data_IF_826231622678
#
_entry.id   IF_826231622678
#
_cell.length_a   1.000
_cell.length_b   1.000
_cell.length_c   1.000
_cell.angle_alpha   90.00
_cell.angle_beta   90.00
_cell.angle_gamma   90.00
#
_symmetry.space_group_name_H-M   'P 1'
#
loop_
_entity.id
_entity.type
_entity.pdbx_description
1 polymer ?
#
# COMPACT_ATOMS: atom_id res chain seq x y z
N UNK A 1 22.70 15.22 -7.77
CA UNK A 1 22.61 15.11 -6.25
C UNK A 1 22.56 14.02 -5.43
N UNK A 2 23.57 13.30 -5.27
CA UNK A 2 22.78 11.99 -4.40
C UNK A 2 22.48 12.26 -3.30
N UNK A 3 21.26 11.37 -2.94
CA UNK A 3 20.60 11.22 -1.62
C UNK A 3 21.26 10.64 -0.69
N UNK A 4 21.92 11.32 0.50
CA UNK A 4 22.33 11.56 1.73
C UNK A 4 21.98 10.29 2.26
N UNK A 5 22.94 8.47 1.82
CA UNK A 5 22.77 7.50 2.64
C UNK A 5 22.98 8.42 4.30
N UNK A 6 21.92 7.77 5.54
CA UNK A 6 22.49 8.04 6.79
C UNK A 6 23.71 7.34 6.87
N UNK A 7 24.23 7.24 7.78
CA UNK A 7 25.58 6.45 8.59
C UNK A 7 24.94 4.67 8.93
N UNK A 8 24.22 4.98 8.88
CA UNK A 8 23.04 3.50 9.21
C UNK A 8 22.74 2.75 7.99
N UNK A 9 22.76 3.31 6.73
CA UNK A 9 22.13 2.89 5.56
C UNK A 9 20.64 2.82 5.39
N UNK A 10 19.92 3.20 5.89
CA UNK A 10 18.62 3.39 5.69
C UNK A 10 17.94 4.46 5.24
N UNK A 11 17.05 4.17 4.30
CA UNK A 11 16.52 5.43 3.56
C UNK A 11 15.73 6.37 4.65
N UNK A 12 15.72 7.41 4.19
CA UNK A 12 15.42 8.91 4.78
C UNK A 12 14.07 9.28 4.17
N UNK A 13 13.25 8.64 3.50
CA UNK A 13 12.29 8.80 2.21
C UNK A 13 11.20 6.90 2.52
N UNK A 14 9.70 7.69 2.04
CA UNK A 14 8.57 6.32 2.77
C UNK A 14 7.91 6.75 1.28
N UNK A 15 8.73 6.67 -0.24
CA UNK A 15 8.62 7.58 -1.70
C UNK A 15 7.36 6.28 -2.11
N UNK A 16 6.57 5.29 -1.49
CA UNK A 16 5.43 4.74 -2.08
C UNK A 16 4.84 4.25 -1.12
N UNK A 17 3.50 4.39 -1.69
CA UNK A 17 2.38 2.56 -0.73
C UNK A 17 2.90 1.87 -0.65
N UNK A 18 3.21 1.93 1.04
CA UNK A 18 3.24 0.62 1.90
C UNK A 18 5.12 0.57 1.99
N UNK A 19 5.93 1.81 1.50
CA UNK A 19 7.13 1.98 1.80
C UNK A 19 8.17 1.20 1.13
N UNK A 20 7.75 0.28 0.13
CA UNK A 20 8.36 -0.43 -1.34
C UNK A 20 7.73 -1.06 -2.42
N UNK A 21 7.79 -1.32 -3.22
CA UNK A 21 7.69 -1.69 -4.38
C UNK A 21 6.86 -2.88 -4.74
N UNK A 22 7.68 -3.84 -3.35
CA UNK A 22 6.70 -5.10 -2.90
C UNK A 22 5.96 -4.84 -2.46
N UNK A 23 5.71 -3.75 -1.94
CA UNK A 23 4.14 -3.90 -1.23
C UNK A 23 3.83 -4.72 0.31
N UNK A 24 5.06 -4.87 0.76
CA UNK A 24 5.69 -5.55 1.78
C UNK A 24 4.68 -5.19 3.18
N UNK A 25 4.83 -4.29 3.53
CA UNK A 25 4.59 -3.41 4.76
C UNK A 25 5.07 -3.07 5.35
N UNK A 26 6.53 -3.83 5.30
CA UNK A 26 7.35 -3.81 6.45
C UNK A 26 8.29 -3.17 6.65
N UNK A 27 8.69 -2.05 7.86
CA UNK A 27 9.02 -0.77 8.06
C UNK A 27 10.71 -1.75 8.70
N UNK A 28 12.24 -1.01 8.20
CA UNK A 28 13.65 -1.24 8.61
C UNK A 28 13.05 -0.46 9.97
N UNK A 29 12.85 0.21 10.37
CA UNK A 29 12.91 1.49 11.40
C UNK A 29 12.04 1.03 12.21
N UNK A 30 12.19 1.45 13.52
CA UNK A 30 11.65 0.89 15.15
C UNK A 30 10.83 2.16 15.41
N UNK A 31 9.95 1.81 16.17
CA UNK A 31 8.76 3.12 16.06
C UNK A 31 8.53 2.79 17.79
N UNK A 32 8.64 3.61 18.67
CA UNK A 32 8.48 3.77 19.75
C UNK A 32 6.79 2.86 20.15
N UNK A 33 7.49 2.20 21.40
CA UNK A 33 6.05 1.35 21.89
C UNK A 33 5.16 1.98 22.78
N UNK A 34 5.23 3.08 22.75
CA UNK A 34 3.85 4.32 23.44
C UNK A 34 4.52 5.42 23.18
N UNK A 35 4.24 6.00 21.93
CA UNK A 35 4.26 7.22 21.33
C UNK A 35 3.79 8.50 21.65
N UNK A 36 4.08 9.40 21.24
CA UNK A 36 3.43 10.82 21.83
C UNK A 36 2.85 11.06 20.50
N UNK A 37 1.68 12.07 20.16
CA UNK A 37 1.59 12.80 19.26
C UNK A 37 2.37 14.49 19.48
N UNK A 38 3.14 14.53 18.26
CA UNK A 38 3.77 15.64 18.24
C UNK A 38 3.34 16.95 17.48
N UNK A 39 2.28 16.50 16.94
CA UNK A 39 1.63 17.53 15.88
C UNK A 39 0.54 16.62 15.02
N UNK A 40 -0.49 17.87 14.87
CA UNK A 40 -1.61 17.28 14.10
C UNK A 40 -2.25 18.55 13.28
N UNK A 41 -2.35 18.26 11.99
CA UNK A 41 -2.38 19.57 11.17
C UNK A 41 -3.68 18.88 10.30
N UNK A 42 -5.24 19.67 10.19
CA UNK A 42 -6.39 19.61 9.64
C UNK A 42 -6.15 20.87 8.30
N UNK A 43 -6.57 19.93 7.13
CA UNK A 43 -6.17 20.37 5.85
C UNK A 43 -8.41 20.56 5.11
N UNK A 44 -9.24 20.21 5.74
CA UNK A 44 -10.18 20.34 5.74
C UNK A 44 -10.90 19.76 4.13
N UNK A 45 -10.24 18.60 3.90
CA UNK A 45 -10.53 18.27 2.67
C UNK A 45 -9.95 16.40 2.90
N UNK A 46 -11.51 15.86 2.23
CA UNK A 46 -11.40 14.05 2.09
C UNK A 46 -10.44 14.08 1.46
N UNK A 47 -9.38 13.01 2.11
CA UNK A 47 -8.47 12.35 1.58
C UNK A 47 -9.10 10.58 1.75
N UNK A 48 -7.90 9.82 0.63
CA UNK A 48 -8.13 8.35 0.77
C UNK A 48 -6.55 7.97 0.18
N UNK A 49 -5.76 8.75 -0.38
CA UNK A 49 -4.25 8.15 -0.59
C UNK A 49 -3.63 8.38 0.77
N UNK A 50 -3.00 7.18 1.05
CA UNK A 50 -1.67 7.10 1.63
C UNK A 50 -0.63 8.33 1.87
N UNK A 51 -0.35 8.90 2.68
CA UNK A 51 0.89 10.15 3.24
C UNK A 51 2.32 9.37 2.54
N UNK A 52 3.00 9.70 2.16
CA UNK A 52 4.20 9.73 1.54
C UNK A 52 5.39 10.59 2.19
N UNK A 53 6.39 9.66 1.97
CA UNK A 53 7.84 10.72 2.64
C UNK A 53 9.02 11.03 1.98
N UNK A 54 9.44 11.81 1.16
CA UNK A 54 10.32 12.23 0.80
C UNK A 54 11.50 13.53 1.21
N UNK A 55 12.44 13.31 1.31
CA UNK A 55 13.60 14.50 1.40
C UNK A 55 12.78 15.51 2.79
N UNK A 56 12.45 14.43 3.64
CA UNK A 56 12.43 15.00 4.78
C UNK A 56 10.79 15.79 4.94
N UNK A 57 10.12 15.74 3.72
CA UNK A 57 8.74 16.39 3.63
C UNK A 57 7.40 15.43 3.75
N UNK A 58 6.55 15.74 4.53
CA UNK A 58 5.33 14.86 3.96
C UNK A 58 4.26 15.14 3.32
N UNK A 59 4.29 14.80 2.39
CA UNK A 59 2.87 14.77 1.03
C UNK A 59 2.10 13.75 1.46
N UNK A 60 0.33 15.08 1.22
CA UNK A 60 -0.85 14.08 0.90
C UNK A 60 -1.47 14.64 -0.33
N UNK A 61 -1.87 14.24 -0.55
CA UNK A 61 -2.96 14.11 -1.65
C UNK A 61 -4.35 14.24 -1.16
N UNK A 62 -5.36 15.08 -1.85
CA UNK A 62 -6.79 14.79 -1.18
C UNK A 62 -7.86 14.45 -2.31
N UNK A 63 -9.03 14.18 -2.39
CA UNK A 63 -9.51 13.51 -3.61
C UNK A 63 -10.11 14.59 -4.38
N UNK A 64 -9.66 15.94 -4.25
CA UNK A 64 -10.16 16.90 -5.13
C UNK A 64 -8.91 17.48 -6.17
N UNK A 65 -7.58 16.45 -5.57
CA UNK A 65 -6.72 16.62 -6.82
C UNK A 65 -5.52 17.62 -5.70
N UNK A 66 -5.95 17.71 -4.24
CA UNK A 66 -4.82 18.92 -4.29
C UNK A 66 -2.97 18.20 -3.47
N UNK A 67 -2.13 18.93 -3.73
CA UNK A 67 -1.09 17.79 -3.62
C UNK A 67 -1.02 19.27 -2.74
N UNK A 68 -0.41 18.29 -1.26
CA UNK A 68 0.24 19.35 -0.25
C UNK A 68 1.36 18.85 0.68
N UNK A 69 2.03 19.42 1.07
CA UNK A 69 3.73 18.91 1.37
C UNK A 69 3.70 19.83 2.76
N UNK A 70 4.10 19.11 4.20
CA UNK A 70 4.58 19.69 5.73
C UNK A 70 5.63 19.19 5.99
N UNK A 71 6.14 20.07 6.64
CA UNK A 71 7.82 20.17 7.31
C UNK A 71 7.14 19.36 8.32
N UNK A 72 8.88 18.54 9.25
CA UNK A 72 8.84 18.19 10.10
C UNK A 72 8.33 18.05 10.87
N UNK A 73 7.68 19.89 11.49
CA UNK A 73 7.00 20.72 12.35
C UNK A 73 5.59 20.51 12.23
N UNK A 74 5.21 20.30 11.05
CA UNK A 74 3.80 20.45 10.64
C UNK A 74 3.41 21.69 9.91
N UNK A 75 4.38 22.68 9.20
CA UNK A 75 3.79 23.66 8.82
C UNK A 75 3.66 22.94 6.98
N UNK A 76 2.12 23.66 6.99
CA UNK A 76 1.90 23.14 5.32
C UNK A 76 2.04 24.12 4.35
N UNK A 77 2.23 23.66 3.18
CA UNK A 77 2.17 24.44 1.85
C UNK A 77 1.06 23.78 1.05
N UNK A 78 0.77 24.47 0.10
CA UNK A 78 -0.11 23.63 -1.18
C UNK A 78 1.13 23.43 -2.07
N UNK A 79 1.35 22.55 -2.66
CA UNK A 79 2.20 22.56 -4.01
C UNK A 79 1.80 22.72 -5.25
N UNK A 80 0.49 22.05 -5.39
CA UNK A 80 -0.12 21.84 -6.80
C UNK A 80 -1.63 21.65 -6.80
N UNK A 81 -2.59 21.60 -7.37
CA UNK A 81 -3.80 21.56 -7.48
C UNK A 81 -4.31 20.66 -9.03
N UNK A 82 -4.17 19.53 -9.11
CA UNK A 82 -4.82 19.10 -10.08
C UNK A 82 -6.12 19.22 -10.87
N UNK A 83 -6.74 19.83 -9.72
CA UNK A 83 -8.39 20.53 -10.45
C UNK A 83 -8.75 19.22 -10.58
N UNK A 84 -8.94 17.70 -10.35
CA UNK A 84 -9.61 17.00 -10.57
C UNK A 84 -9.80 15.49 -9.57
N UNK A 85 -10.36 14.67 -9.17
CA UNK A 85 -10.75 13.71 -8.37
C UNK A 85 -9.12 13.18 -8.32
N UNK A 86 -9.07 12.68 -7.25
CA UNK A 86 -7.50 11.42 -6.92
C UNK A 86 -8.23 10.39 -6.26
N UNK A 87 -7.91 9.00 -5.85
CA UNK A 87 -8.35 8.23 -5.09
C UNK A 87 -6.99 7.24 -4.63
N UNK A 88 -5.97 7.52 -5.59
CA UNK A 88 -5.41 6.50 -5.39
C UNK A 88 -3.95 7.50 -4.84
N UNK A 89 -3.26 6.43 -3.65
CA UNK A 89 -1.58 6.97 -3.45
C UNK A 89 -0.97 7.14 -4.68
N UNK A 90 0.22 7.61 -4.41
CA UNK A 90 1.33 7.77 -5.36
C UNK A 90 2.63 7.91 -5.26
N UNK A 91 3.44 7.81 -6.00
CA UNK A 91 4.85 7.21 -5.97
C UNK A 91 5.87 8.59 -6.12
N UNK A 92 6.77 8.43 -5.63
CA UNK A 92 8.09 9.77 -5.75
C UNK A 92 8.84 9.26 -5.69
N UNK A 93 10.31 9.63 -6.85
CA UNK A 93 11.01 9.21 -7.24
C UNK A 93 11.73 10.40 -8.13
N UNK A 94 13.16 10.53 -7.58
CA UNK A 94 14.01 11.48 -8.19
C UNK A 94 13.22 12.97 -8.57
N UNK A 95 12.63 13.57 -7.59
CA UNK A 95 11.85 15.02 -7.58
C UNK A 95 10.68 14.28 -8.33
N UNK A 96 10.28 13.52 -8.79
CA UNK A 96 8.69 13.03 -9.75
C UNK A 96 7.92 13.22 -9.07
N UNK A 97 6.88 13.17 -8.75
CA UNK A 97 5.76 12.21 -8.51
C UNK A 97 4.82 11.73 -9.49
N UNK A 98 4.47 10.65 -9.18
CA UNK A 98 3.74 10.19 -10.28
C UNK A 98 2.32 9.67 -9.79
N UNK A 99 0.96 9.75 -10.26
CA UNK A 99 -0.57 9.85 -9.66
C UNK A 99 -1.28 9.56 -10.90
N UNK A 100 -2.56 8.44 -10.70
CA UNK A 100 -3.36 7.77 -11.58
C UNK A 100 -4.63 8.94 -11.27
N UNK A 101 -5.44 9.51 -11.94
CA UNK A 101 -6.46 9.72 -11.75
C UNK A 101 -7.86 9.50 -11.87
N UNK A 102 -9.08 9.58 -11.18
CA UNK A 102 -10.32 9.03 -11.80
C UNK A 102 -10.83 9.53 -13.17
N UNK A 103 -10.31 10.83 -13.55
CA UNK A 103 -10.82 10.89 -15.01
C UNK A 103 -9.87 9.65 -16.33
N UNK A 104 -8.84 9.18 -15.74
CA UNK A 104 -8.62 8.11 -16.53
C UNK A 104 -6.44 8.69 -16.71
N UNK A 105 -6.52 9.64 -16.83
CA UNK A 105 -4.76 10.17 -16.73
C UNK A 105 -4.01 9.83 -15.44
N UNK A 106 -3.22 9.37 -15.97
CA UNK A 106 -1.31 9.22 -15.94
C UNK A 106 -0.77 10.43 -15.43
N UNK A 107 -0.27 11.30 -14.23
CA UNK A 107 0.47 12.71 -14.36
C UNK A 107 1.87 12.07 -14.06
N UNK A 108 2.61 12.67 -14.44
CA UNK A 108 3.98 13.25 -13.76
C UNK A 108 4.24 14.41 -13.67
N UNK A 109 4.32 14.59 -12.18
CA UNK A 109 4.84 16.17 -11.93
C UNK A 109 6.42 16.66 -11.25
N UNK A 110 6.83 17.39 -11.58
CA UNK A 110 8.31 17.94 -11.00
C UNK A 110 7.51 18.46 -9.58
N UNK A 111 8.24 17.94 -8.78
CA UNK A 111 8.28 18.86 -7.32
C UNK A 111 8.96 20.17 -7.60
N UNK A 112 10.28 19.56 -8.06
CA UNK A 112 11.39 20.67 -8.15
C UNK A 112 10.45 21.93 -9.09
N UNK A 113 9.72 21.75 -10.17
CA UNK A 113 9.29 22.82 -11.27
C UNK A 113 8.15 23.07 -10.86
N UNK A 114 7.42 22.84 -10.22
CA UNK A 114 6.18 22.16 -9.78
C UNK A 114 4.64 22.65 -10.89
N UNK A 115 5.10 21.78 -12.41
CA UNK A 115 4.67 21.26 -13.33
C UNK A 115 4.40 20.04 -13.80
N UNK A 116 3.30 19.44 -14.01
CA UNK A 116 2.81 18.49 -14.86
C UNK A 116 4.28 18.60 -15.66
N UNK A 117 4.97 17.29 -16.13
CA UNK A 117 5.94 17.07 -16.99
C UNK A 117 5.56 16.27 -18.27
N UNK A 118 4.66 15.06 -18.07
CA UNK A 118 3.55 14.62 -18.66
C UNK A 118 2.78 14.05 -18.36
N UNK A 119 1.39 13.55 -19.12
CA UNK A 119 0.60 12.71 -18.89
C UNK A 119 0.11 11.90 -20.05
N UNK A 120 -0.99 11.04 -19.74
CA UNK A 120 -1.13 10.15 -20.45
C UNK A 120 -2.50 9.18 -20.22
N UNK A 121 -3.69 9.60 -21.23
CA UNK A 121 -5.03 9.02 -20.63
C UNK A 121 -5.07 7.54 -21.01
N UNK A 122 -5.83 6.89 -20.26
CA UNK A 122 -6.29 5.79 -20.40
C UNK A 122 -7.82 5.12 -20.33
N UNK A 123 -8.00 4.50 -21.04
CA UNK A 123 -9.60 4.04 -21.08
C UNK A 123 -10.70 4.21 -20.18
N UNK A 124 -10.23 4.16 -19.43
CA UNK A 124 -10.82 4.00 -17.82
C UNK A 124 -9.92 4.75 -16.26
N UNK A 125 -11.01 4.98 -15.38
CA UNK A 125 -10.24 5.59 -13.98
C UNK A 125 -9.32 4.37 -13.25
N UNK A 126 -8.07 5.26 -12.53
CA UNK A 126 -7.03 4.79 -11.86
C UNK A 126 -7.53 5.35 -10.73
N UNK A 127 -7.66 3.80 -9.84
CA UNK A 127 -8.18 3.94 -8.75
C UNK A 127 -6.57 3.22 -7.38
N UNK A 128 -5.82 2.43 -8.20
CA UNK A 128 -4.65 1.66 -7.80
C UNK A 128 -3.62 2.40 -7.66
N UNK A 129 -2.91 2.84 -6.77
CA UNK A 129 -1.69 3.57 -6.53
C UNK A 129 -0.88 3.04 -7.83
N UNK A 130 0.34 3.49 -8.19
CA UNK A 130 1.40 3.79 -9.01
C UNK A 130 2.21 2.87 -8.56
N UNK A 131 3.23 2.21 -9.32
CA UNK A 131 4.36 1.64 -8.68
C UNK A 131 5.15 1.44 -9.88
N UNK A 132 6.61 1.22 -9.29
CA UNK A 132 8.15 1.58 -10.16
C UNK A 132 8.57 0.15 -9.81
N UNK A 133 9.28 -0.12 -10.95
CA UNK A 133 10.18 -1.03 -11.33
C UNK A 133 11.35 -0.20 -12.15
N UNK A 134 12.19 -0.27 -11.76
CA UNK A 134 13.27 0.59 -12.52
C UNK A 134 12.99 1.44 -12.99
N UNK A 135 13.19 2.14 -14.62
CA UNK A 135 12.81 3.18 -15.20
C UNK A 135 11.13 3.19 -15.75
N UNK A 136 10.71 1.82 -15.32
CA UNK A 136 9.26 1.96 -15.51
C UNK A 136 8.13 2.05 -14.51
N UNK A 137 7.38 2.94 -15.09
CA UNK A 137 6.35 3.19 -13.98
C UNK A 137 5.11 2.18 -14.27
N UNK A 138 4.37 1.47 -13.01
CA UNK A 138 3.42 0.43 -13.46
C UNK A 138 2.04 1.10 -13.27
N UNK A 139 0.92 1.19 -13.82
CA UNK A 139 -0.51 1.70 -13.71
C UNK A 139 -1.58 0.88 -13.97
N UNK A 140 -2.16 0.54 -12.90
CA UNK A 140 -3.72 -0.51 -13.19
C UNK A 140 -4.85 0.71 -13.57
N UNK A 141 -5.84 0.16 -14.46
CA UNK A 141 -7.05 1.24 -14.89
C UNK A 141 -8.31 0.17 -15.21
N UNK A 142 -9.40 0.84 -14.97
CA UNK A 142 -10.42 -0.10 -14.75
C UNK A 142 -11.08 -0.24 -16.19
N UNK A 143 -9.97 0.31 -17.18
CA UNK A 143 -10.24 -0.54 -19.02
C UNK A 143 -9.93 -1.69 -18.68
N UNK A 144 -9.15 -2.64 -17.72
CA UNK A 144 -8.39 -3.74 -17.22
C UNK A 144 -7.25 -3.67 -17.92
N UNK A 145 -6.81 -2.69 -18.22
CA UNK A 145 -5.52 -2.72 -18.92
C UNK A 145 -4.19 -2.88 -17.25
N UNK A 146 -3.13 -3.07 -17.07
CA UNK A 146 -1.95 -2.78 -16.47
C UNK A 146 -1.07 -2.65 -18.10
N UNK A 147 -0.71 -1.29 -17.06
CA UNK A 147 0.02 -0.29 -18.44
C UNK A 147 1.65 -0.12 -17.75
N UNK A 148 2.48 -0.10 -18.45
CA UNK A 148 4.03 0.38 -18.34
C UNK A 148 4.21 0.91 -18.94
N UNK A 149 5.22 2.43 -18.29
CA UNK A 149 5.36 3.70 -19.12
C UNK A 149 6.78 3.90 -18.76
N UNK A 150 7.77 4.31 -19.21
CA UNK A 150 8.87 5.19 -19.54
C UNK A 150 8.50 6.17 -18.71
N UNK A 151 9.43 5.95 -17.02
CA UNK A 151 9.05 6.82 -16.24
C UNK A 151 9.11 8.79 -16.58
N UNK A 152 10.12 8.24 -17.16
CA UNK A 152 10.96 10.12 -17.56
C UNK A 152 10.16 10.71 -18.52
N UNK A 153 9.42 9.99 -19.42
CA UNK A 153 8.98 10.52 -21.07
C UNK A 153 7.80 10.62 -21.04
N UNK A 154 6.86 9.46 -20.34
CA UNK A 154 5.37 8.83 -20.27
C UNK A 154 5.32 8.07 -21.28
N UNK A 155 6.34 7.52 -21.92
CA UNK A 155 5.88 6.63 -23.35
C UNK A 155 5.75 5.48 -22.98
N UNK A 156 4.27 5.19 -23.58
CA UNK A 156 3.73 3.64 -23.24
C UNK A 156 4.58 2.76 -23.74
N UNK A 157 5.54 1.86 -22.89
CA UNK A 157 5.84 0.53 -23.06
C UNK A 157 5.39 -0.66 -23.65
N UNK A 158 4.55 -0.82 -22.60
CA UNK A 158 3.79 -2.08 -22.56
C UNK A 158 1.91 -1.82 -22.04
N UNK A 159 1.11 -3.00 -22.31
CA UNK A 159 0.24 -2.63 -21.62
C UNK A 159 0.19 -4.86 -21.76
N UNK A 160 -0.82 -5.20 -20.27
CA UNK A 160 -1.25 -6.27 -20.12
C UNK A 160 -3.09 -6.20 -19.95
N UNK A 161 -3.66 -6.78 -20.72
CA UNK A 161 -5.17 -6.89 -20.17
C UNK A 161 -5.66 -8.07 -19.89
N UNK A 162 -6.28 -7.70 -19.27
CA UNK A 162 -7.32 -8.58 -18.14
C UNK A 162 -8.82 -8.43 -18.73
N UNK A 163 -9.56 -9.32 -18.33
CA UNK A 163 -10.91 -9.45 -19.02
C UNK A 163 -11.54 -8.70 -17.58
N UNK A 164 -10.90 -8.06 -16.58
CA UNK A 164 -12.17 -7.56 -16.07
C UNK A 164 -11.09 -5.88 -15.11
N UNK A 165 -11.67 -4.77 -14.25
CA UNK A 165 -11.22 -3.99 -13.75
C UNK A 165 -9.98 -4.25 -13.10
N UNK A 166 -8.71 -3.77 -12.77
CA UNK A 166 -7.90 -3.29 -11.93
C UNK A 166 -8.05 -2.50 -11.42
N UNK A 167 -7.95 -2.81 -9.92
CA UNK A 167 -7.87 -1.53 -8.95
C UNK A 167 -7.10 -1.77 -8.36
N UNK A 168 -6.19 -2.68 -7.42
CA UNK A 168 -5.13 -3.07 -6.76
C UNK A 168 -4.04 -2.10 -7.85
N UNK A 169 -2.77 -2.35 -6.33
CA UNK A 169 -1.49 -1.64 -7.04
C UNK A 169 -0.45 -2.88 -7.27
N UNK A 170 0.11 -3.09 -8.15
CA UNK A 170 0.97 -4.19 -8.82
C UNK A 170 1.73 -4.29 -7.85
N UNK A 171 2.60 -5.49 -7.60
CA UNK A 171 3.83 -5.45 -6.89
C UNK A 171 4.82 -5.92 -7.10
N UNK A 172 6.28 -6.04 -6.86
CA UNK A 172 6.77 -5.75 -7.55
C UNK A 172 8.33 -6.91 -7.33
N UNK A 173 8.82 -8.06 -8.16
CA UNK A 173 9.32 -8.60 -7.67
C UNK A 173 10.91 -8.64 -8.76
N UNK A 174 11.81 -8.71 -8.70
CA UNK A 174 12.97 -8.12 -9.99
C UNK A 174 12.06 -8.00 -11.01
N UNK A 175 12.00 -8.42 -12.51
CA UNK A 175 11.58 -7.90 -13.58
C UNK A 175 10.24 -8.08 -13.42
N UNK A 176 9.16 -8.85 -12.54
CA UNK A 176 8.02 -9.54 -12.26
C UNK A 176 7.40 -8.47 -12.06
N UNK A 177 5.64 -8.01 -12.23
CA UNK A 177 4.45 -7.53 -11.56
C UNK A 177 3.55 -8.35 -11.43
N UNK A 178 3.06 -8.28 -10.24
CA UNK A 178 1.90 -9.78 -9.56
C UNK A 178 1.05 -8.36 -9.34
N UNK A 179 -0.32 -9.03 -9.78
CA UNK A 179 -1.26 -8.04 -9.45
C UNK A 179 -2.35 -8.88 -8.90
N UNK A 180 -3.62 -9.16 -8.57
CA UNK A 180 -4.91 -9.06 -8.60
C UNK A 180 -5.70 -8.76 -9.45
N UNK A 181 -6.99 -9.61 -9.46
CA UNK A 181 -8.05 -8.41 -9.71
C UNK A 181 -9.62 -9.53 -9.58
N UNK A 182 -10.73 -8.61 -10.02
CA UNK A 182 -11.93 -8.64 -9.70
C UNK A 182 -12.51 -10.25 -10.54
N UNK A 183 -11.57 -10.95 -10.93
CA UNK A 183 -12.00 -12.43 -11.60
C UNK A 183 -10.94 -13.13 -11.04
N UNK A 184 -10.59 -13.21 -9.47
CA UNK A 184 -10.34 -14.16 -8.79
C UNK A 184 -9.00 -14.58 -8.96
N UNK A 185 -8.50 -14.12 -9.96
CA UNK A 185 -6.85 -14.60 -11.03
C UNK A 185 -5.77 -13.82 -10.15
N UNK A 186 -5.11 -14.27 -9.36
CA UNK A 186 -3.69 -13.40 -9.48
C UNK A 186 -2.30 -13.94 -10.53
N UNK A 187 -1.83 -12.65 -10.97
CA UNK A 187 -1.35 -12.95 -12.34
C UNK A 187 0.25 -12.67 -11.78
N UNK A 188 1.27 -13.32 -12.30
CA UNK A 188 2.70 -12.77 -12.69
C UNK A 188 3.12 -12.28 -14.23
N UNK A 189 3.47 -11.27 -14.49
CA UNK A 189 3.55 -10.86 -15.46
C UNK A 189 5.18 -9.96 -15.26
N UNK A 190 5.68 -10.59 -16.82
CA UNK A 190 7.01 -9.98 -16.60
C UNK A 190 7.17 -8.21 -17.07
N UNK A 191 7.14 -7.67 -16.90
CA UNK A 191 7.35 -6.17 -17.33
C UNK A 191 8.15 -6.25 -18.21
N UNK A 192 9.39 -6.65 -18.95
CA UNK A 192 9.96 -6.63 -19.64
C UNK A 192 9.18 -6.60 -21.35
N UNK A 193 8.81 -7.96 -21.28
CA UNK A 193 7.95 -8.54 -22.62
C UNK A 193 6.50 -8.06 -22.86
N UNK A 194 5.86 -7.77 -21.05
CA UNK A 194 4.52 -7.31 -20.99
C UNK A 194 3.73 -8.89 -20.83
N UNK A 195 4.69 -9.79 -21.11
CA UNK A 195 3.82 -11.08 -21.31
C UNK A 195 3.34 -12.00 -19.79
N UNK A 196 2.27 -12.56 -19.52
CA UNK A 196 2.36 -12.98 -18.43
C UNK A 196 2.64 -14.13 -18.59
N UNK A 197 3.47 -14.57 -17.39
CA UNK A 197 4.45 -15.85 -17.22
C UNK A 197 4.00 -16.76 -16.39
N UNK A 198 2.78 -16.65 -15.19
CA UNK A 198 2.03 -17.44 -14.47
C UNK A 198 0.71 -17.11 -13.92
N UNK A 199 -0.16 -17.40 -13.35
CA UNK A 199 -1.32 -17.17 -12.55
C UNK A 199 -1.87 -18.25 -11.59
N UNK A 200 -2.67 -17.68 -10.75
CA UNK A 200 -2.73 -18.70 -9.87
C UNK A 200 -4.76 -18.17 -9.36
N UNK A 201 -5.47 -18.94 -9.67
CA UNK A 201 -7.18 -18.94 -9.47
C UNK A 201 -7.06 -19.32 -8.15
N UNK A 202 -7.41 -18.07 -7.01
CA UNK A 202 -7.94 -17.84 -5.97
C UNK A 202 -9.60 -18.50 -5.59
N UNK A 203 -10.24 -18.90 -4.35
CA UNK A 203 -11.52 -19.10 -4.31
C UNK A 203 -12.27 -18.17 -4.65
N UNK A 204 -12.21 -16.57 -4.22
CA UNK A 204 -12.79 -15.76 -4.54
C UNK A 204 -11.92 -14.37 -5.41
N UNK A 205 -12.24 -12.91 -5.85
CA UNK A 205 -12.19 -12.08 -5.85
C UNK A 205 -10.88 -11.70 -4.91
N UNK A 206 -10.11 -11.11 -5.95
CA UNK A 206 -8.62 -10.40 -4.92
C UNK A 206 -8.86 -8.58 -4.89
N UNK A 207 -9.95 -8.34 -3.44
CA UNK A 207 -9.73 -7.17 -3.44
C UNK A 207 -8.64 -6.04 -3.24
N UNK A 208 -7.79 -6.41 -2.51
CA UNK A 208 -6.46 -6.28 -2.59
C UNK A 208 -5.23 -6.65 -3.03
N UNK A 209 -4.04 -5.70 -3.01
CA UNK A 209 -2.86 -6.00 -4.18
C UNK A 209 -2.28 -7.09 -2.83
N UNK A 210 -1.46 -7.81 -3.88
CA UNK A 210 -0.25 -8.98 -3.08
C UNK A 210 0.70 -8.30 -2.46
N UNK A 211 1.27 -8.96 -1.83
CA UNK A 211 2.47 -8.47 -0.82
C UNK A 211 3.80 -9.10 -1.18
N UNK A 212 4.92 -9.00 -1.50
CA UNK A 212 6.17 -9.94 -1.42
C UNK A 212 7.18 -9.64 -0.79
N UNK A 213 7.84 -10.64 -0.43
CA UNK A 213 8.93 -10.55 0.25
C UNK A 213 9.74 -11.85 -0.19
N UNK A 214 11.46 -11.90 -0.59
CA UNK A 214 12.06 -12.44 -0.96
C UNK A 214 11.64 -13.87 -1.28
N UNK A 215 11.07 -13.36 -2.54
CA UNK A 215 10.50 -14.43 -3.40
C UNK A 215 9.05 -14.53 -3.04
N UNK A 216 8.47 -14.39 -2.03
CA UNK A 216 7.47 -14.88 -1.77
C UNK A 216 6.18 -13.86 -1.60
N UNK A 217 5.12 -14.56 -2.35
CA UNK A 217 3.85 -13.09 -2.58
C UNK A 217 2.86 -14.05 -1.49
N UNK A 218 1.90 -13.13 -0.73
CA UNK A 218 0.75 -13.27 -0.57
C UNK A 218 0.18 -12.53 -0.93
N UNK A 219 -1.52 -13.35 -0.80
CA UNK A 219 -2.44 -12.81 -1.30
C UNK A 219 -3.77 -12.90 -0.69
N UNK A 220 -4.57 -12.70 -0.29
CA UNK A 220 -5.97 -12.69 0.36
C UNK A 220 -7.29 -12.44 -0.70
N UNK A 221 -7.91 -13.55 -1.00
CA UNK A 221 -9.73 -13.28 -1.67
C UNK A 221 -10.61 -12.58 -0.10
N UNK A 222 -11.47 -12.02 -1.09
CA UNK A 222 -12.41 -11.67 -0.07
C UNK A 222 -12.96 -12.58 0.93
N UNK A 223 -13.36 -13.57 0.62
CA UNK A 223 -13.68 -14.73 1.23
C UNK A 223 -12.99 -14.79 2.96
N UNK A 224 -11.68 -13.93 2.73
CA UNK A 224 -10.74 -14.58 3.58
C UNK A 224 -9.65 -15.35 3.37
N UNK A 225 -9.50 -16.54 2.65
CA UNK A 225 -8.49 -17.24 2.51
C UNK A 225 -7.11 -16.13 2.33
N UNK A 226 -5.71 -17.12 2.65
CA UNK A 226 -5.13 -16.52 2.67
C UNK A 226 -3.95 -17.41 2.17
N UNK A 227 -3.29 -16.88 0.95
CA UNK A 227 -2.42 -17.92 -0.07
C UNK A 227 -0.97 -17.30 0.17
N UNK A 228 -0.19 -18.56 -0.15
CA UNK A 228 1.37 -18.11 0.25
C UNK A 228 1.82 -18.66 -0.87
N UNK A 229 2.47 -17.97 -2.29
CA UNK A 229 2.98 -18.13 -3.32
C UNK A 229 4.63 -18.05 -3.43
N UNK A 230 5.32 -19.43 -3.59
CA UNK A 230 7.17 -19.15 -4.18
C UNK A 230 7.40 -18.64 -5.60
N UNK A 231 8.28 -17.34 -5.69
CA UNK A 231 8.46 -17.12 -6.90
C UNK A 231 9.49 -18.14 -7.52
N UNK A 232 9.66 -18.54 -8.75
CA UNK A 232 10.94 -18.88 -9.47
C UNK A 232 10.97 -18.04 -10.72
N UNK A 233 12.25 -17.26 -10.95
CA UNK A 233 11.96 -16.97 -12.88
C UNK A 233 10.48 -16.72 -13.16
N UNK A 234 9.84 -16.07 -12.12
CA UNK A 234 8.29 -15.49 -12.83
C UNK A 234 7.26 -16.41 -12.83
N UNK A 235 7.36 -17.02 -12.24
CA UNK A 235 6.37 -18.56 -12.35
C UNK A 235 6.26 -19.22 -11.03
N UNK A 236 5.13 -19.36 -10.23
CA UNK A 236 4.94 -19.51 -8.87
C UNK A 236 5.08 -21.52 -8.85
N UNK A 237 5.91 -21.85 -8.45
CA UNK A 237 6.68 -22.50 -8.36
C UNK A 237 6.27 -23.72 -7.19
N UNK A 238 5.57 -23.03 -6.10
CA UNK A 238 5.02 -23.34 -5.06
C UNK A 238 4.06 -22.85 -4.71
N UNK A 239 2.32 -23.25 -4.09
CA UNK A 239 1.33 -22.08 -3.65
C UNK A 239 0.89 -23.19 -2.21
N UNK A 240 0.34 -22.66 -1.72
CA UNK A 240 -0.72 -23.34 -0.51
C UNK A 240 -1.25 -22.39 0.13
N UNK A 241 -2.63 -22.24 1.08
CA UNK A 241 -3.88 -21.74 1.67
C UNK A 241 -3.22 -21.60 3.06
N UNK A 242 -2.59 -20.76 3.51
CA UNK A 242 -1.49 -20.39 5.27
C UNK A 242 -3.14 -20.45 5.94
N UNK A 243 -4.16 -19.57 5.72
CA UNK A 243 -5.37 -19.75 6.21
C UNK A 243 -6.66 -20.23 5.38
N UNK A 244 -7.16 -20.70 5.57
CA UNK A 244 -8.82 -20.86 5.25
C UNK A 244 -9.77 -20.32 5.97
N UNK A 245 -10.62 -19.32 5.62
CA UNK A 245 -11.88 -18.97 6.09
C UNK A 245 -12.91 -20.67 6.72
N UNK A 246 -13.40 -20.24 7.36
CA UNK A 246 -14.43 -21.32 8.02
C UNK A 246 -15.43 -21.37 7.35
N UNK A 247 -15.88 -22.34 7.05
CA UNK A 247 -17.29 -22.61 6.26
C UNK A 247 -18.65 -22.13 7.61
N UNK A 248 -18.35 -22.31 8.66
CA UNK A 248 -19.37 -21.05 9.52
C UNK A 248 -19.57 -19.41 9.77
N UNK A 249 -18.88 -19.11 8.55
CA UNK A 249 -19.34 -17.83 8.41
C UNK A 249 -19.73 -17.33 7.07
N UNK A 250 -20.95 -17.70 6.81
CA UNK A 250 -21.50 -17.42 5.61
C UNK A 250 -22.33 -16.66 5.72
N UNK A 251 -22.16 -15.31 5.76
CA UNK A 251 -23.35 -14.04 5.79
C UNK A 251 -23.14 -13.38 6.71
N UNK A 252 -21.69 -13.47 7.93
CA UNK A 252 -21.07 -12.13 8.57
C UNK A 252 -20.01 -11.57 7.70
N UNK A 253 -20.61 -10.08 7.72
CA UNK A 253 -19.87 -9.03 7.32
C UNK A 253 -17.80 -9.06 6.86
N UNK A 254 -17.66 -10.37 6.89
CA UNK A 254 -16.00 -10.58 7.48
C UNK A 254 -15.22 -10.80 6.48
N UNK A 255 -15.50 -10.13 4.82
CA UNK A 255 -14.41 -10.17 3.93
C UNK A 255 -12.98 -9.56 4.06
N UNK A 256 -11.91 -9.93 3.58
CA UNK A 256 -10.84 -9.29 3.63
C UNK A 256 -10.11 -8.17 2.31
N UNK A 257 -10.43 -7.01 2.72
CA UNK A 257 -9.94 -5.72 2.14
C UNK A 257 -8.72 -5.15 2.37
N UNK A 258 -7.97 -5.36 3.18
CA UNK A 258 -6.33 -5.15 3.65
C UNK A 258 -5.76 -5.76 2.87
N UNK A 259 -4.53 -5.21 2.57
CA UNK A 259 -2.89 -6.30 2.08
C UNK A 259 -2.61 -7.00 3.11
N UNK A 260 -2.08 -7.97 3.16
CA UNK A 260 -1.71 -8.66 3.86
C UNK A 260 -0.15 -8.11 4.14
N UNK A 261 0.26 -8.26 5.27
CA UNK A 261 1.90 -7.75 5.52
C UNK A 261 2.96 -8.54 6.06
N UNK A 262 4.02 -9.08 5.50
CA UNK A 262 4.85 -10.18 5.40
C UNK A 262 6.25 -9.58 6.30
N UNK A 263 6.65 -10.52 6.83
CA UNK A 263 8.03 -10.72 7.41
C UNK A 263 8.57 -11.55 7.03
N UNK A 264 9.96 -11.96 7.69
CA UNK A 264 10.21 -12.95 6.52
C UNK A 264 9.68 -14.29 7.98
N UNK A 265 9.31 -14.05 8.85
CA UNK A 265 8.89 -15.37 9.53
C UNK A 265 7.07 -15.61 9.75
N UNK A 266 6.62 -14.17 9.65
CA UNK A 266 5.08 -14.50 9.55
C UNK A 266 4.46 -13.25 8.74
N UNK A 267 3.06 -13.74 8.96
CA UNK A 267 2.25 -12.96 8.06
C UNK A 267 0.99 -12.05 8.84
N UNK A 268 0.91 -11.36 8.59
CA UNK A 268 -0.25 -9.93 8.72
C UNK A 268 -1.24 -10.18 8.83
N UNK A 269 -2.74 -10.13 8.64
CA UNK A 269 -3.72 -9.84 8.23
C UNK A 269 -4.70 -9.38 9.08
N UNK A 270 -5.43 -8.62 8.50
CA UNK A 270 -6.77 -7.33 9.18
C UNK A 270 -8.29 -8.59 8.08
N UNK A 271 -9.02 -8.88 9.11
CA UNK A 271 -10.07 -9.47 8.99
C UNK A 271 -11.17 -8.62 9.17
N UNK A 272 -12.31 -8.83 8.35
CA UNK A 272 -13.57 -8.31 8.21
C UNK A 272 -14.36 -8.17 9.72
N UNK A 273 -14.21 -9.23 10.40
CA UNK A 273 -14.94 -9.44 12.02
C UNK A 273 -14.09 -8.66 12.95
N UNK A 274 -13.14 -7.88 12.37
CA UNK A 274 -12.71 -6.81 13.43
C UNK A 274 -11.10 -7.15 14.63
N UNK A 275 -10.71 -8.75 13.38
CA UNK A 275 -9.79 -9.56 14.32
C UNK A 275 -7.85 -8.69 13.35
N UNK A 276 -6.62 -8.30 13.97
CA UNK A 276 -5.47 -8.97 13.46
C UNK A 276 -4.84 -10.39 14.11
N UNK A 277 -4.42 -11.07 12.94
CA UNK A 277 -4.12 -11.90 13.41
C UNK A 277 -2.44 -12.19 12.92
N UNK A 278 -2.22 -13.27 13.07
CA UNK A 278 -0.53 -13.62 12.63
C UNK A 278 -0.39 -14.80 12.33
N UNK A 279 0.02 -15.02 11.61
CA UNK A 279 0.61 -16.68 10.94
C UNK A 279 1.78 -16.95 10.69
N UNK A 280 2.57 -17.70 11.43
CA UNK A 280 3.72 -18.28 11.32
C UNK A 280 4.06 -18.70 9.77
N UNK A 281 5.13 -18.31 8.97
CA UNK A 281 4.64 -18.90 7.74
C UNK A 281 5.61 -20.55 7.06
N UNK A 282 6.32 -20.45 8.14
CA UNK A 282 6.96 -21.93 7.99
C UNK A 282 6.24 -23.32 8.79
N UNK A 283 5.08 -22.99 9.55
CA UNK A 283 4.55 -23.66 9.86
C UNK A 283 2.87 -23.79 9.39
N UNK A 284 2.42 -22.41 9.19
CA UNK A 284 0.93 -22.14 8.55
C UNK A 284 0.53 -21.76 9.72
N UNK A 285 0.61 -22.20 11.04
CA UNK A 285 -0.06 -21.94 12.48
C UNK A 285 -0.43 -20.38 12.65
N UNK A 286 -1.61 -20.37 13.29
CA UNK A 286 -1.61 -18.52 13.85
C UNK A 286 -0.96 -18.40 15.56
N UNK A 287 -0.18 -18.10 15.48
CA UNK A 287 0.83 -18.03 16.51
C UNK A 287 -0.18 -16.38 17.34
N UNK A 288 -0.85 -15.94 17.46
CA UNK A 288 -1.88 -14.99 18.16
C UNK A 288 -2.64 -14.78 16.96
N UNK A 289 -4.34 -14.36 17.69
CA UNK A 289 -5.39 -13.75 17.03
C UNK A 289 -5.33 -12.36 18.06
N UNK A 290 -6.13 -11.27 17.89
CA UNK A 290 -6.21 -10.45 18.75
C UNK A 290 -7.64 -10.01 18.11
N UNK A 291 -8.81 -9.38 18.71
CA UNK A 291 -9.94 -8.60 19.01
C UNK A 291 -9.66 -6.73 18.47
N UNK A 292 -9.64 -6.22 17.60
CA UNK A 292 -9.24 -4.79 17.35
C UNK A 292 -10.31 -4.04 18.14
N UNK A 293 -10.28 -2.63 18.81
CA UNK A 293 -11.19 -2.24 19.48
C UNK A 293 -12.30 -1.41 18.55
N UNK A 294 -11.76 -1.16 17.17
CA UNK A 294 -12.33 -1.05 15.91
C UNK A 294 -13.12 -1.63 14.35
N UNK A 295 -13.38 -1.25 13.54
CA UNK A 295 -13.81 -2.15 12.60
C UNK A 295 -12.17 -1.57 11.25
N UNK A 296 -12.18 -3.55 11.15
CA UNK A 296 -11.24 -2.82 10.14
C UNK A 296 -11.64 -2.38 9.17
N UNK A 297 -11.12 -2.28 7.78
CA UNK A 297 -11.76 -1.48 6.22
C UNK A 297 -10.08 -2.03 5.42
N UNK A 298 -9.84 -0.76 4.91
CA UNK A 298 -8.84 -0.60 4.04
C UNK A 298 -7.36 -0.58 4.36
N UNK A 299 -7.63 0.21 5.18
CA UNK A 299 -5.93 0.80 5.89
C UNK A 299 -5.01 -0.91 6.26
N UNK A 300 -4.41 -1.26 5.64
CA UNK A 300 -3.22 -2.32 5.35
C UNK A 300 -2.37 -2.40 7.45
N UNK A 301 -1.83 -3.11 7.81
CA UNK A 301 -1.68 -3.41 9.04
C UNK A 301 0.09 -3.05 8.59
N UNK A 302 1.06 -2.58 9.28
CA UNK A 302 2.54 -2.54 9.09
C UNK A 302 3.11 -2.72 10.22
N UNK A 303 4.47 -3.33 9.96
CA UNK A 303 5.59 -4.16 10.61
C UNK A 303 6.65 -3.14 10.70
N UNK A 304 7.03 -2.04 11.73
CA UNK A 304 8.11 -1.65 11.83
C UNK A 304 8.57 -2.78 13.31
N UNK A 305 10.04 -3.09 12.30
CA UNK A 305 10.65 -4.04 13.55
C UNK A 305 10.03 -5.57 14.44
N UNK A 306 9.86 -5.07 15.55
CA UNK A 306 9.31 -6.05 16.48
C UNK A 306 7.86 -5.44 16.94
N UNK A 307 7.01 -4.41 16.51
CA UNK A 307 6.00 -3.68 16.55
C UNK A 307 4.44 -3.77 15.05
N UNK A 308 3.45 -4.38 15.64
CA UNK A 308 2.79 -4.04 14.56
C UNK A 308 1.73 -2.58 14.63
N UNK A 309 1.75 -1.82 13.60
CA UNK A 309 1.26 -0.33 13.77
C UNK A 309 -0.30 -1.26 12.64
N UNK A 310 -1.54 -0.89 13.50
CA UNK A 310 -2.91 -1.37 12.91
C UNK A 310 -3.57 0.11 13.23
N UNK A 311 -4.51 0.52 12.09
CA UNK A 311 -5.22 1.40 11.87
C UNK A 311 -6.49 0.80 11.67
N UNK A 312 -7.77 1.07 12.41
CA UNK A 312 -9.09 1.58 11.87
C UNK A 312 -10.08 2.01 11.19
N UNK A 313 -11.04 1.18 10.63
CA UNK A 313 -12.13 2.35 9.80
C UNK A 313 -12.72 3.21 10.65
N UNK A 314 -12.98 3.23 11.32
CA UNK A 314 -13.54 3.97 12.63
C UNK A 314 -12.49 4.60 13.72
N UNK A 315 -11.07 4.70 13.18
CA UNK A 315 -10.21 5.96 13.73
C UNK A 315 -9.28 5.38 15.03
N UNK A 316 -9.28 3.83 15.35
CA UNK A 316 -8.66 3.14 16.74
C UNK A 316 -7.08 3.17 15.73
N UNK A 317 -6.24 3.56 16.35
CA UNK A 317 -4.77 2.98 16.32
C UNK A 317 -4.29 2.59 17.23
N UNK A 318 -3.46 1.87 17.06
CA UNK A 318 -2.80 0.57 18.25
C UNK A 318 -1.50 0.09 17.34
N UNK A 319 -0.48 -0.10 18.54
CA UNK A 319 0.60 -0.93 18.21
C UNK A 319 0.60 -2.27 19.25
N UNK A 320 1.09 -3.10 18.38
CA UNK A 320 1.18 -4.75 19.24
C UNK A 320 2.16 -5.00 19.26
N UNK A 321 2.63 -5.73 19.86
CA UNK A 321 3.84 -6.64 19.76
C UNK A 321 4.08 -7.67 18.93
N UNK A 322 4.70 -7.83 18.24
CA UNK A 322 4.70 -8.68 16.90
C UNK A 322 4.83 -10.34 17.40
N UNK A 323 5.48 -10.45 18.65
CA UNK A 323 6.02 -11.66 19.05
C UNK A 323 4.13 -12.47 19.81
N UNK A 324 3.87 -11.96 20.33
CA UNK A 324 2.48 -12.60 21.35
C UNK A 324 0.89 -11.32 20.89
N UNK A 325 1.08 -10.10 20.18
CA UNK A 325 -0.04 -9.68 19.89
C UNK A 325 -0.31 -9.09 21.23
N UNK A 326 0.21 -8.72 22.29
CA UNK A 326 0.12 -7.68 23.03
C UNK A 326 -0.09 -6.49 22.31
N UNK A 327 -0.94 -5.68 23.43
CA UNK A 327 -1.32 -4.58 22.71
C UNK A 327 -0.70 -3.61 23.74
N UNK A 328 0.38 -2.59 23.38
CA UNK A 328 1.39 -1.81 23.97
C UNK A 328 0.84 -0.16 23.85
N UNK A 329 -0.09 -0.26 23.35
CA UNK A 329 0.03 1.26 22.46
C UNK A 329 -1.81 1.65 21.94
N UNK A 330 -2.50 2.65 22.36
CA UNK A 330 -4.01 2.67 21.43
C UNK A 330 -3.41 4.38 21.79
N UNK A 331 -4.31 4.71 20.33
CA UNK A 331 -4.82 6.55 20.17
C UNK A 331 -6.60 6.07 18.95
N UNK A 332 -6.99 7.20 20.07
CA UNK A 332 -8.00 7.30 19.13
C UNK A 332 -7.93 9.17 18.34
N UNK A 333 -8.18 8.60 16.74
CA UNK A 333 -8.10 10.24 16.11
C UNK A 333 -9.58 10.89 16.06
N UNK A 334 -10.96 10.27 16.25
CA UNK A 334 -12.07 10.70 16.49
C UNK A 334 -12.28 10.67 14.90
N UNK A 335 -11.73 10.55 14.10
CA UNK A 335 -11.92 10.56 12.65
C UNK A 335 -11.79 9.38 11.84
N UNK A 336 -12.24 8.66 10.37
CA UNK A 336 -12.27 7.63 10.33
C UNK A 336 -10.40 7.90 9.14
N UNK A 337 -10.06 6.72 9.31
CA UNK A 337 -8.67 6.44 8.82
C UNK A 337 -9.09 5.23 7.79
N UNK A 338 -8.93 5.66 6.30
CA UNK A 338 -8.52 4.74 5.07
C UNK A 338 -7.72 4.23 4.66
N UNK A 339 -6.32 5.11 4.68
CA UNK A 339 -5.19 4.88 4.12
C UNK A 339 -4.18 4.18 5.21
N UNK A 340 -3.07 3.49 4.95
CA UNK A 340 -2.24 2.67 5.31
C UNK A 340 -1.02 4.32 5.81
N UNK A 341 -0.27 4.21 6.83
CA UNK A 341 0.39 5.24 7.77
C UNK A 341 1.37 4.76 6.90
N UNK A 342 2.25 5.90 7.20
CA UNK A 342 3.67 6.12 6.29
C UNK A 342 4.87 6.17 7.65
N UNK A 343 5.95 5.10 7.67
CA UNK A 343 7.17 5.32 8.64
C UNK A 343 8.30 5.39 8.10
N UNK A 344 8.88 6.69 8.97
CA UNK A 344 10.23 6.89 8.59
C UNK A 344 10.75 7.04 9.85
N UNK A 345 12.35 6.78 10.11
CA UNK A 345 12.52 6.91 11.10
C UNK A 345 12.21 6.40 12.60
N UNK A 346 11.79 7.12 13.75
CA UNK A 346 11.33 6.72 14.92
C UNK A 346 9.80 7.40 14.75
N UNK A 347 9.63 7.76 13.62
CA UNK A 347 7.97 8.84 13.51
C UNK A 347 7.41 7.90 12.10
N UNK A 348 6.06 7.91 12.92
CA UNK A 348 4.65 7.55 11.84
C UNK A 348 3.82 8.53 11.77
N UNK A 349 3.21 8.63 10.22
CA UNK A 349 2.12 9.65 9.56
C UNK A 349 1.27 8.78 9.97
N UNK A 350 -0.10 9.69 9.98
CA UNK A 350 -1.72 8.90 9.94
C UNK A 350 -2.43 9.70 9.49
N UNK A 351 -2.72 9.92 8.16
CA UNK A 351 -3.64 10.91 7.34
C UNK A 351 -5.43 10.36 7.48
N UNK A 352 -6.30 10.92 8.42
CA UNK A 352 -7.36 10.39 8.05
C UNK A 352 -8.21 11.32 7.05
N UNK A 353 -9.50 10.15 6.88
CA UNK A 353 -10.50 11.24 5.63
C UNK A 353 -10.92 12.13 5.60
N UNK A 354 -11.06 12.61 6.51
CA UNK A 354 -11.07 14.58 6.68
C UNK A 354 -10.25 15.07 6.15
N UNK A 355 -8.88 14.64 6.24
CA UNK A 355 -8.11 15.31 5.88
C UNK A 355 -7.03 15.51 7.60
N UNK A 356 -7.27 15.35 8.54
CA UNK A 356 -6.30 15.78 9.53
C UNK A 356 -5.06 14.64 9.24
N UNK A 357 -3.69 15.07 9.17
CA UNK A 357 -2.50 14.14 9.26
C UNK A 357 -2.12 14.63 10.73
N UNK A 358 -1.93 13.28 11.18
CA UNK A 358 -1.54 13.71 12.82
C UNK A 358 -0.27 12.90 12.56
N UNK A 359 1.27 13.32 13.24
CA UNK A 359 2.74 12.74 13.67
C UNK A 359 2.73 12.11 14.89
N UNK A 360 3.59 11.27 15.26
CA UNK A 360 3.71 10.47 16.42
C UNK A 360 5.52 10.07 16.09
N UNK A 361 5.58 10.14 17.24
CA UNK A 361 6.94 9.36 17.74
C UNK A 361 6.99 9.27 19.12
#
# INVERSE_FOLDING_TARGET
>A
MTSDYVEDGLSRDWTIFRGSPSLNGYAEYDIPASPELLWSRTVQSRTVAAPIVYDGWVYTLDRKGRLRRFSPEGDSLLVHDFQTAIEASFVVDDSMLYVGRIDGYVNAFSIARQQVIWDFETLGQISGSPNLIGEQLLVGSYDGCMYTFDKKTGRKKGQFQTGYYINGTAAVWKNYMMFGGCDAWVRVVDVTTGTQTDSLELDSYVPASPAILDGVACACDYNGNVYEMTLEDGKISKHRKLLASSDDNEGQDGGVVSMPTLTRTDVYILSGDRYISCINRASGQMRWRKMLRGMTGECSPLVAQDKVLVCTKDGHVSIFDSKDGTELWHYETGEQIIASPAIIGDRFYILTSRGTLLCFA
#
